data_IF_620719904691
#
_entry.id   IF_620719904691
#
_cell.length_a   1.000
_cell.length_b   1.000
_cell.length_c   1.000
_cell.angle_alpha   90.00
_cell.angle_beta   90.00
_cell.angle_gamma   90.00
#
_symmetry.space_group_name_H-M   'P 1'
#
loop_
_entity.id
_entity.type
_entity.pdbx_description
1 polymer ?
#
# COMPACT_ATOMS: atom_id res chain seq x y z
N UNK A 1 -3.77 -11.20 -15.95
CA UNK A 1 -2.74 -10.21 -15.44
C UNK A 1 -3.22 -11.36 -14.02
N UNK A 2 -2.30 -11.55 -13.39
CA UNK A 2 -2.61 -12.10 -11.83
C UNK A 2 -2.06 -10.71 -10.83
N UNK A 3 -2.96 -10.48 -10.16
CA UNK A 3 -2.74 -9.60 -9.37
C UNK A 3 -1.13 -8.99 -8.56
N UNK A 4 -0.17 -8.33 -9.22
CA UNK A 4 1.25 -8.51 -8.55
C UNK A 4 1.35 -7.85 -6.85
N UNK A 5 -0.06 -7.31 -6.49
CA UNK A 5 -0.20 -6.73 -5.49
C UNK A 5 0.31 -8.00 -4.06
N UNK A 6 -0.71 -9.36 -4.68
CA UNK A 6 -1.39 -10.17 -3.67
C UNK A 6 0.26 -11.34 -3.54
N UNK A 7 0.67 -10.86 -4.75
CA UNK A 7 2.14 -11.89 -4.80
C UNK A 7 3.60 -11.07 -3.92
N UNK A 8 3.65 -9.71 -3.72
CA UNK A 8 4.33 -9.36 -3.23
C UNK A 8 4.27 -9.31 -1.54
N UNK A 9 2.96 -9.24 -1.13
CA UNK A 9 2.12 -9.36 0.10
C UNK A 9 2.89 -10.53 0.45
N UNK A 10 2.52 -11.87 -0.47
CA UNK A 10 2.86 -13.34 -0.19
C UNK A 10 4.26 -13.21 -0.09
N UNK A 11 5.24 -13.07 -0.76
CA UNK A 11 6.54 -13.44 -0.67
C UNK A 11 6.98 -12.43 0.43
N UNK A 12 6.34 -11.48 0.87
CA UNK A 12 6.79 -10.98 2.20
C UNK A 12 6.35 -11.58 3.32
N UNK A 13 5.41 -12.44 3.35
CA UNK A 13 4.87 -12.94 4.65
C UNK A 13 5.55 -14.05 4.52
N UNK A 14 5.89 -15.11 3.03
CA UNK A 14 7.00 -16.29 3.06
C UNK A 14 8.24 -16.27 3.87
N UNK A 15 8.47 -15.01 3.83
CA UNK A 15 10.07 -14.49 3.70
C UNK A 15 9.83 -14.48 5.82
N UNK A 16 9.09 -13.53 6.01
CA UNK A 16 9.02 -13.83 7.53
C UNK A 16 8.91 -14.95 8.54
N UNK A 17 8.12 -15.67 8.16
CA UNK A 17 8.29 -17.21 8.08
C UNK A 17 9.50 -17.63 8.22
N UNK A 18 10.46 -17.92 6.87
CA UNK A 18 11.36 -18.73 6.84
C UNK A 18 12.79 -17.66 7.72
N UNK A 19 12.60 -16.70 7.96
CA UNK A 19 13.35 -16.22 8.60
C UNK A 19 14.63 -15.29 7.39
N UNK A 20 13.86 -15.04 6.26
CA UNK A 20 14.76 -14.20 5.19
C UNK A 20 14.50 -12.85 5.37
N UNK A 21 15.45 -12.22 4.82
CA UNK A 21 15.43 -10.65 4.79
C UNK A 21 14.34 -9.88 4.08
N UNK A 22 13.04 -9.56 5.09
CA UNK A 22 12.17 -8.98 4.33
C UNK A 22 12.00 -7.69 4.01
N UNK A 23 13.41 -7.06 4.66
CA UNK A 23 13.87 -5.95 3.68
C UNK A 23 14.50 -5.54 2.15
N UNK A 24 15.17 -6.35 2.42
CA UNK A 24 15.75 -6.56 0.24
C UNK A 24 14.73 -7.02 0.29
N UNK A 25 13.66 -8.02 0.74
CA UNK A 25 12.42 -8.33 -0.56
C UNK A 25 11.59 -7.15 -0.62
N UNK A 26 10.85 -5.96 0.48
CA UNK A 26 10.48 -5.05 0.16
C UNK A 26 10.81 -3.85 -0.54
N UNK A 27 12.51 -3.84 -0.74
CA UNK A 27 12.73 -2.82 -1.59
C UNK A 27 12.69 -2.76 -2.84
N UNK A 28 12.46 -4.41 -3.50
CA UNK A 28 12.49 -4.62 -4.61
C UNK A 28 10.54 -3.80 -4.96
N UNK A 29 9.90 -3.95 -4.23
CA UNK A 29 8.44 -3.15 -4.91
C UNK A 29 8.21 -2.07 -3.95
N UNK A 30 8.18 -0.87 -3.55
CA UNK A 30 8.32 0.13 -2.68
C UNK A 30 6.83 0.58 -2.77
N UNK A 31 6.24 0.98 -1.52
CA UNK A 31 5.16 1.05 -1.36
C UNK A 31 5.20 2.47 -1.43
N UNK A 32 3.62 3.02 -2.16
CA UNK A 32 3.51 4.51 -2.02
C UNK A 32 2.93 5.11 -0.77
N UNK A 33 3.49 6.23 -0.42
CA UNK A 33 3.46 6.85 0.82
C UNK A 33 3.03 7.97 0.83
N UNK A 34 1.64 8.38 1.85
CA UNK A 34 0.97 9.57 1.18
C UNK A 34 0.76 10.26 2.63
N UNK A 35 0.25 11.30 2.64
CA UNK A 35 0.13 11.92 3.93
C UNK A 35 -1.21 12.00 4.48
N UNK A 36 -1.69 11.47 5.90
CA UNK A 36 -3.79 11.35 6.19
C UNK A 36 -4.14 12.92 5.98
N UNK A 37 -3.17 14.11 5.49
CA UNK A 37 -3.94 14.91 5.16
C UNK A 37 -4.37 15.31 3.61
N UNK A 38 -3.97 13.83 2.99
CA UNK A 38 -4.37 14.25 1.16
C UNK A 38 -5.78 14.20 1.06
N UNK A 39 -6.20 14.78 0.30
CA UNK A 39 -7.66 15.22 -0.55
C UNK A 39 -7.78 13.63 -0.76
N UNK A 40 -8.69 12.87 -0.52
CA UNK A 40 -9.75 11.80 -1.17
C UNK A 40 -9.26 11.64 -3.09
N UNK A 41 -10.04 12.78 -3.52
CA UNK A 41 -10.08 13.17 -4.95
C UNK A 41 -8.47 12.98 -5.50
N UNK A 42 -7.46 13.62 -4.61
CA UNK A 42 -6.01 12.85 -4.94
C UNK A 42 -5.73 11.93 -4.72
N UNK A 43 -5.88 11.23 -3.76
CA UNK A 43 -5.77 9.78 -3.51
C UNK A 43 -5.72 8.80 -4.65
N UNK A 44 -7.55 9.30 -5.00
CA UNK A 44 -7.13 8.32 -6.19
C UNK A 44 -6.59 8.16 -7.61
N UNK A 45 -6.17 9.61 -7.72
CA UNK A 45 -5.28 9.63 -8.65
C UNK A 45 -3.69 8.83 -8.55
N UNK A 46 -3.28 8.79 -7.32
CA UNK A 46 -1.95 7.83 -6.38
C UNK A 46 -2.35 6.75 -7.14
N UNK A 47 -3.88 6.02 -6.14
CA UNK A 47 -4.22 4.82 -6.51
C UNK A 47 -4.42 4.23 -7.78
N UNK A 48 -4.62 4.66 -8.70
CA UNK A 48 -4.81 4.65 -10.62
C UNK A 48 -3.55 4.81 -10.86
N UNK A 49 -2.53 5.34 -10.35
CA UNK A 49 -1.33 4.95 -10.35
C UNK A 49 -0.05 4.03 -10.18
N UNK A 50 -0.73 3.65 -8.77
CA UNK A 50 -0.30 2.44 -7.98
C UNK A 50 -0.20 1.26 -9.12
N UNK A 51 -0.93 1.24 -9.86
CA UNK A 51 -0.88 0.04 -10.40
C UNK A 51 -0.74 -1.59 -10.04
N UNK A 52 -1.39 -1.64 -8.54
CA UNK A 52 -1.50 -2.70 -7.48
C UNK A 52 -0.32 -2.89 -6.60
N UNK A 53 0.61 -1.37 -6.33
CA UNK A 53 1.35 -0.94 -5.46
C UNK A 53 0.22 -0.88 -4.38
N UNK A 54 0.87 -0.92 -3.08
CA UNK A 54 0.56 -0.68 -1.43
C UNK A 54 0.09 1.18 -1.39
N UNK A 55 -0.46 1.48 -1.04
CA UNK A 55 -0.32 2.87 -0.41
C UNK A 55 -0.56 2.87 1.05
N UNK A 56 0.41 3.47 1.60
CA UNK A 56 0.58 3.59 2.87
C UNK A 56 0.11 5.01 3.52
N UNK A 57 -0.65 5.30 4.73
CA UNK A 57 -1.21 6.23 5.07
C UNK A 57 -0.15 6.86 6.15
N UNK A 58 0.57 8.15 6.40
CA UNK A 58 1.08 8.52 7.32
C UNK A 58 1.03 9.50 7.66
N UNK A 59 1.32 9.95 9.57
CA UNK A 59 0.56 11.32 9.82
C UNK A 59 1.93 12.25 9.61
N UNK A 60 1.94 13.87 10.32
CA UNK A 60 2.98 14.33 10.19
C UNK A 60 4.43 14.17 10.87
N UNK A 61 4.49 13.30 11.80
CA UNK A 61 5.55 12.29 11.93
C UNK A 61 5.90 11.22 11.45
N UNK A 62 5.90 10.62 10.31
CA UNK A 62 5.99 9.95 9.77
C UNK A 62 5.65 8.54 10.17
N UNK A 63 4.41 8.43 11.18
CA UNK A 63 4.05 7.27 11.84
C UNK A 63 2.66 6.73 11.46
N UNK A 64 2.65 5.42 10.65
CA UNK A 64 2.42 4.80 9.38
C UNK A 64 0.72 4.73 10.55
N UNK A 65 -0.34 5.10 10.02
CA UNK A 65 -1.71 4.98 10.34
C UNK A 65 -2.54 3.97 9.76
N UNK A 66 -1.90 3.88 8.71
CA UNK A 66 -3.04 2.42 7.90
C UNK A 66 -2.37 2.08 6.46
N UNK A 67 -3.51 1.28 6.17
CA UNK A 67 -3.16 1.12 4.24
C UNK A 67 -4.12 1.21 3.87
N UNK A 68 -4.15 1.86 2.28
CA UNK A 68 -5.52 2.04 1.48
C UNK A 68 -5.52 1.59 0.41
N UNK A 69 -6.73 0.98 0.11
CA UNK A 69 -6.71 -0.03 -1.05
C UNK A 69 -7.77 1.28 -2.43
N UNK A 70 -7.64 0.70 -3.71
CA UNK A 70 -9.32 1.66 -4.00
C UNK A 70 -10.26 1.24 -3.87
N UNK A 71 -10.57 0.21 -2.94
CA UNK A 71 -11.72 -0.36 -2.82
C UNK A 71 -12.40 0.27 -1.57
N UNK A 72 -10.84 0.74 -0.48
CA UNK A 72 -11.56 1.86 0.45
C UNK A 72 -12.16 2.93 0.26
N UNK A 73 -11.89 3.49 -1.00
CA UNK A 73 -12.50 4.87 -1.21
C UNK A 73 -13.23 4.74 -1.51
N UNK A 74 -13.32 3.66 -2.64
CA UNK A 74 -15.16 3.61 -3.62
C UNK A 74 -16.30 3.35 -2.34
N UNK A 75 -15.90 2.42 -0.95
CA UNK A 75 -16.69 2.19 0.06
C UNK A 75 -17.21 3.50 1.18
N UNK A 76 -15.91 4.64 1.10
CA UNK A 76 -16.22 5.69 1.80
C UNK A 76 -16.90 6.78 1.52
N UNK A 77 -18.12 6.79 0.30
CA UNK A 77 -18.64 7.27 -0.66
C UNK A 77 -20.52 6.35 -1.09
N UNK A 78 -20.16 5.20 -0.58
CA UNK A 78 -21.08 4.40 -1.27
C UNK A 78 -21.88 3.73 0.16
N UNK A 79 -21.77 3.93 1.00
CA UNK A 79 -22.70 3.83 2.43
C UNK A 79 -24.04 4.85 2.31
#
# INVERSE_FOLDING_TARGET
MKSSVLYVLKELLVALEEGVDVAAIASASPAIIVPETLDPINLLGVLRRARGSFVIVTNEFGVVQGLVTPLDVLEAHCG
#
